data_IF_399760046766
#
_entry.id   IF_399760046766
#
_cell.length_a   1.000
_cell.length_b   1.000
_cell.length_c   1.000
_cell.angle_alpha   90.00
_cell.angle_beta   90.00
_cell.angle_gamma   90.00
#
_symmetry.space_group_name_H-M   'P 1'
#
loop_
_entity.id
_entity.type
_entity.pdbx_description
1 polymer ?
#
# COMPACT_ATOMS: atom_id res chain seq x y z
N UNK A 1 21.60 4.44 -13.65
CA UNK A 1 21.14 3.90 -12.16
C UNK A 1 20.47 2.51 -12.57
N UNK A 2 20.57 1.60 -11.45
CA UNK A 2 20.46 -0.04 -11.62
C UNK A 2 18.82 -0.20 -11.37
N UNK A 3 18.92 -1.26 -11.79
CA UNK A 3 16.78 -2.01 -11.85
C UNK A 3 17.01 -1.78 -10.13
N UNK A 4 17.40 -2.31 -9.53
CA UNK A 4 17.66 -2.17 -7.57
C UNK A 4 17.36 -0.76 -7.28
N UNK A 5 17.72 0.52 -8.25
CA UNK A 5 17.31 1.65 -7.45
C UNK A 5 16.20 2.11 -7.58
N UNK A 6 15.87 1.92 -9.05
CA UNK A 6 14.40 1.81 -9.53
C UNK A 6 13.27 1.49 -8.61
N UNK A 7 13.96 0.63 -7.98
CA UNK A 7 12.52 -0.42 -6.75
C UNK A 7 12.28 0.51 -5.95
N UNK A 8 13.57 1.62 -5.13
CA UNK A 8 13.35 2.42 -4.66
C UNK A 8 12.65 3.55 -4.78
N UNK A 9 12.37 4.04 -6.08
CA UNK A 9 11.45 5.26 -6.39
C UNK A 9 10.20 5.04 -5.67
N UNK A 10 9.82 6.06 -5.09
CA UNK A 10 8.36 6.25 -4.31
C UNK A 10 7.58 6.63 -5.75
N UNK A 11 5.94 6.63 -5.61
CA UNK A 11 5.18 6.40 -6.73
C UNK A 11 5.03 7.63 -7.20
N UNK A 12 5.33 8.57 -6.34
CA UNK A 12 4.86 10.27 -6.82
C UNK A 12 3.64 10.36 -7.06
N UNK A 13 3.21 11.08 -7.91
CA UNK A 13 2.03 11.85 -8.72
C UNK A 13 1.20 10.30 -9.81
N UNK A 14 1.72 9.28 -9.46
CA UNK A 14 1.18 7.82 -10.51
C UNK A 14 0.08 7.79 -10.05
N UNK A 15 -0.44 6.76 -10.46
CA UNK A 15 -1.57 6.05 -9.99
C UNK A 15 -1.50 4.76 -9.16
N UNK A 16 -2.05 3.93 -8.35
CA UNK A 16 -1.25 3.33 -7.63
C UNK A 16 -1.64 1.78 -8.68
N UNK A 17 -2.23 2.47 -9.60
CA UNK A 17 -2.14 0.17 -10.12
C UNK A 17 -0.92 0.60 -10.99
N UNK A 18 -0.54 1.85 -12.01
CA UNK A 18 0.57 2.11 -12.68
C UNK A 18 1.82 2.19 -11.87
N UNK A 19 1.80 2.16 -10.40
CA UNK A 19 3.17 2.27 -9.65
C UNK A 19 3.40 0.69 -9.18
N UNK A 20 2.39 0.06 -8.86
CA UNK A 20 2.48 -1.58 -8.78
C UNK A 20 2.63 -1.81 -9.66
N UNK A 21 2.48 -1.62 -10.98
CA UNK A 21 2.42 -2.54 -12.71
C UNK A 21 4.28 -2.24 -12.82
N UNK A 22 4.31 -0.96 -12.40
CA UNK A 22 5.97 -0.88 -12.63
C UNK A 22 6.97 -1.50 -11.80
N UNK A 23 6.45 -1.57 -10.19
CA UNK A 23 7.28 -2.32 -9.25
C UNK A 23 7.26 -4.04 -10.05
N UNK A 24 6.63 -4.34 -10.51
CA UNK A 24 6.29 -5.56 -11.22
C UNK A 24 7.52 -5.98 -12.22
N UNK A 25 6.78 -4.81 -12.79
CA UNK A 25 8.01 -5.03 -14.21
C UNK A 25 9.43 -5.02 -14.13
N UNK A 26 9.84 -3.97 -12.82
CA UNK A 26 11.06 -3.84 -12.27
C UNK A 26 11.59 -6.26 -11.73
N UNK A 27 10.35 -5.84 -11.01
CA UNK A 27 10.76 -7.27 -10.06
C UNK A 27 11.46 -8.93 -10.93
N UNK A 28 10.57 -8.19 -12.36
CA UNK A 28 10.04 -9.37 -13.52
C UNK A 28 11.60 -9.76 -14.65
N UNK A 29 12.26 -7.91 -14.64
CA UNK A 29 13.42 -7.72 -15.43
C UNK A 29 14.62 -8.67 -14.57
N UNK A 30 14.54 -8.14 -12.77
CA UNK A 30 15.40 -8.87 -11.77
C UNK A 30 15.25 -10.35 -12.14
N UNK A 31 14.35 -10.46 -12.02
CA UNK A 31 14.34 -12.31 -12.54
C UNK A 31 15.04 -12.89 -13.47
N UNK A 32 14.60 -12.16 -14.92
CA UNK A 32 14.97 -12.47 -16.42
C UNK A 32 16.75 -12.65 -16.27
N UNK A 33 17.52 -11.33 -15.56
CA UNK A 33 18.64 -11.32 -15.38
C UNK A 33 19.43 -12.19 -13.93
N UNK A 34 18.77 -13.01 -13.49
CA UNK A 34 18.98 -14.02 -12.43
C UNK A 34 19.03 -13.33 -10.87
N UNK A 35 18.43 -12.40 -10.62
CA UNK A 35 18.29 -11.81 -9.44
C UNK A 35 16.78 -11.60 -8.75
N UNK A 36 15.97 -12.32 -8.84
CA UNK A 36 15.27 -12.41 -8.73
C UNK A 36 14.61 -11.50 -7.07
N UNK A 37 13.43 -10.96 -6.94
CA UNK A 37 13.23 -10.46 -5.62
C UNK A 37 12.02 -11.09 -4.96
N UNK A 38 12.55 -11.42 -3.73
CA UNK A 38 11.25 -12.12 -3.22
C UNK A 38 10.28 -11.42 -2.99
N UNK A 39 8.68 -12.33 -3.16
CA UNK A 39 7.73 -11.30 -2.67
C UNK A 39 7.03 -10.20 -1.37
N UNK A 40 8.14 -11.03 -0.34
CA UNK A 40 7.94 -10.14 0.67
C UNK A 40 8.77 -8.88 0.68
N UNK A 41 10.05 -8.88 -0.01
CA UNK A 41 10.86 -7.84 -0.23
C UNK A 41 9.94 -6.50 -1.29
N UNK A 42 9.27 -7.56 -2.51
CA UNK A 42 8.31 -6.45 -3.37
C UNK A 42 7.71 -5.88 -2.46
N UNK A 43 6.71 -6.70 -1.58
CA UNK A 43 5.16 -6.00 -0.68
C UNK A 43 6.66 -4.36 0.13
N UNK A 44 7.01 -5.02 1.26
CA UNK A 44 8.08 -3.89 1.32
C UNK A 44 8.49 -2.51 0.19
N UNK A 45 9.18 -2.71 -0.43
CA UNK A 45 9.24 -1.57 -1.86
C UNK A 45 7.60 -0.93 -1.83
N UNK A 46 6.77 -1.26 -2.19
CA UNK A 46 5.48 -0.92 -2.47
C UNK A 46 5.22 0.01 -1.42
N UNK A 47 4.97 -0.78 -0.38
CA UNK A 47 5.21 0.13 1.50
C UNK A 47 5.48 0.66 1.40
N UNK A 48 6.57 1.17 0.93
CA UNK A 48 7.90 2.68 1.05
C UNK A 48 7.87 3.54 0.38
N UNK A 49 7.01 3.15 -0.47
CA UNK A 49 6.85 4.01 -2.07
C UNK A 49 5.61 4.42 -1.95
N UNK A 50 4.85 4.13 -1.51
CA UNK A 50 2.75 4.04 -2.20
C UNK A 50 2.47 5.82 -1.22
N UNK A 51 3.46 6.72 -0.67
CA UNK A 51 3.29 7.86 0.12
C UNK A 51 2.25 7.94 1.22
N UNK A 52 2.34 9.10 2.36
CA UNK A 52 1.84 9.49 3.26
C UNK A 52 0.35 9.03 3.77
N UNK A 53 -0.43 9.34 2.84
CA UNK A 53 -1.49 9.01 2.60
C UNK A 53 -2.30 7.30 3.37
N UNK A 54 -1.50 6.60 2.52
CA UNK A 54 -1.45 4.99 2.78
C UNK A 54 -0.66 4.54 4.27
N UNK A 55 -0.52 5.89 5.25
CA UNK A 55 0.66 5.22 6.58
C UNK A 55 -0.40 4.34 7.56
N UNK A 56 -1.61 4.49 7.81
CA UNK A 56 -2.11 3.54 8.27
C UNK A 56 -2.59 2.16 7.59
N UNK A 57 -2.91 2.37 6.45
CA UNK A 57 -2.86 0.75 5.65
C UNK A 57 -1.61 0.17 5.68
N UNK A 58 -0.15 0.69 5.60
CA UNK A 58 0.98 0.67 5.59
C UNK A 58 1.24 -0.35 7.20
N UNK A 59 0.57 0.37 8.68
CA UNK A 59 0.76 -0.06 9.40
C UNK A 59 0.23 -1.11 9.66
N UNK A 60 -0.72 -1.69 9.33
CA UNK A 60 -1.65 -2.36 9.27
C UNK A 60 -1.34 -3.57 8.78
N UNK A 61 -1.00 -3.78 7.54
CA UNK A 61 -0.54 -5.16 6.45
C UNK A 61 0.67 -5.39 7.73
N UNK A 62 1.78 -4.24 8.04
CA UNK A 62 3.07 -4.61 9.07
C UNK A 62 2.79 -5.55 9.87
N UNK A 63 1.81 -5.12 10.68
CA UNK A 63 1.35 -5.73 12.23
C UNK A 63 0.28 -7.14 11.95
N UNK A 64 0.02 -7.48 10.40
CA UNK A 64 -0.65 -8.63 10.30
C UNK A 64 -0.12 -9.89 10.21
N UNK A 65 -0.12 -10.79 10.93
CA UNK A 65 0.71 -11.92 11.03
C UNK A 65 0.41 -13.20 9.77
N UNK A 66 -0.35 -12.62 8.87
CA UNK A 66 -0.27 -13.25 7.73
C UNK A 66 0.35 -12.94 6.43
N UNK A 67 0.84 -13.60 5.59
CA UNK A 67 2.16 -13.40 4.72
C UNK A 67 0.23 -12.99 3.33
N UNK A 68 0.52 -11.60 3.47
CA UNK A 68 0.01 -11.04 2.14
C UNK A 68 0.83 -11.18 0.69
N UNK A 69 0.04 -11.81 -0.12
CA UNK A 69 0.64 -12.03 -1.24
C UNK A 69 0.51 -10.19 -2.27
N UNK A 70 1.40 -10.55 -3.40
CA UNK A 70 1.86 -9.32 -4.18
C UNK A 70 0.03 -8.86 -4.97
N UNK A 71 -0.69 -9.60 -4.88
CA UNK A 71 -1.70 -9.70 -5.20
C UNK A 71 -3.23 -8.67 -4.60
N UNK A 72 -2.87 -9.78 -3.32
CA UNK A 72 -3.45 -9.17 -2.22
C UNK A 72 -3.53 -7.80 -1.81
N UNK A 73 -2.13 -7.54 -1.86
CA UNK A 73 -1.77 -6.26 -1.67
C UNK A 73 -2.01 -5.16 -2.69
N UNK A 74 -2.28 -5.52 -4.09
CA UNK A 74 -2.94 -4.13 -4.89
C UNK A 74 -4.11 -3.99 -4.67
N UNK A 75 -5.18 -5.28 -4.34
CA UNK A 75 -6.76 -5.09 -3.87
C UNK A 75 -6.65 -4.35 -2.37
N UNK A 76 -5.90 -4.46 -1.49
CA UNK A 76 -6.18 -3.56 -0.50
C UNK A 76 -5.66 -2.05 -0.65
N UNK A 77 -4.73 -2.00 -1.46
CA UNK A 77 -4.13 -0.56 -1.76
C UNK A 77 -5.09 0.27 -2.68
N UNK A 78 -5.92 -0.25 -3.43
CA UNK A 78 -7.48 0.24 -4.59
C UNK A 78 -8.15 0.20 -3.35
N UNK A 79 -8.98 -0.74 -2.62
CA UNK A 79 -10.00 -0.52 -1.59
C UNK A 79 -9.84 0.66 -0.34
N UNK A 80 -8.31 0.51 -0.21
CA UNK A 80 -8.11 1.57 0.80
C UNK A 80 -8.31 2.85 0.01
N UNK A 81 -7.89 3.31 -0.93
CA UNK A 81 -7.88 4.54 -1.72
C UNK A 81 -9.27 4.59 -1.99
N UNK A 82 -10.24 3.73 -2.46
CA UNK A 82 -11.68 4.05 -2.06
C UNK A 82 -12.65 4.49 -1.04
N UNK A 83 -11.63 3.88 0.03
CA UNK A 83 -12.34 4.11 1.35
C UNK A 83 -11.88 5.89 1.56
N UNK A 84 -10.52 6.54 1.22
CA UNK A 84 -10.26 7.52 1.06
C UNK A 84 -11.33 8.63 0.72
N UNK A 85 -11.37 8.54 -0.39
CA UNK A 85 -12.33 9.33 -0.88
C UNK A 85 -13.76 9.37 -0.41
N UNK A 86 -14.34 7.99 0.28
CA UNK A 86 -15.49 8.52 0.76
C UNK A 86 -15.48 9.31 2.59
N UNK A 87 -14.45 8.92 2.98
CA UNK A 87 -13.79 9.55 4.36
C UNK A 87 -13.72 11.02 4.09
N UNK A 88 -13.02 11.43 2.39
CA UNK A 88 -13.32 12.76 2.62
C UNK A 88 -14.27 13.58 1.65
N UNK A 89 -15.12 12.57 1.38
CA UNK A 89 -16.77 13.35 0.60
C UNK A 89 -17.53 13.32 1.60
N UNK A 90 -17.48 12.55 2.79
CA UNK A 90 -18.77 12.40 3.88
C UNK A 90 -17.57 12.07 4.86
N UNK A 91 -16.99 13.46 5.68
CA UNK A 91 -16.26 13.73 6.85
C UNK A 91 -17.43 13.60 8.18
N UNK A 92 -17.30 11.87 8.30
CA UNK A 92 -18.10 11.08 9.51
C UNK A 92 -18.04 12.16 10.72
N UNK A 93 -19.22 12.89 11.04
CA UNK A 93 -18.98 12.90 12.11
C UNK A 93 -19.57 11.69 13.13
N UNK A 94 -18.52 11.72 14.09
CA UNK A 94 -18.19 10.79 14.73
C UNK A 94 -18.75 11.62 16.03
N UNK A 95 -19.47 12.19 16.13
CA UNK A 95 -20.50 11.66 17.40
C UNK A 95 -20.58 10.64 18.51
N UNK A 96 -19.20 10.51 19.27
CA UNK A 96 -19.84 9.98 20.40
C UNK A 96 -20.91 9.80 21.48
N UNK A 97 -21.90 9.24 21.25
CA UNK A 97 -23.24 9.55 22.12
C UNK A 97 -22.96 9.06 23.21
N UNK A 98 -22.26 9.67 24.12
CA UNK A 98 -22.13 9.21 25.91
C UNK A 98 -23.38 8.68 26.13
N UNK A 99 -23.65 7.74 26.07
CA UNK A 99 -24.99 7.51 27.26
C UNK A 99 -24.40 7.26 28.97
N UNK A 100 -25.16 8.36 29.10
CA UNK A 100 -25.05 9.33 30.37
C UNK A 100 -25.84 8.52 31.39
N UNK A 101 -25.62 7.49 31.85
CA UNK A 101 -26.70 7.06 32.86
C UNK A 101 -26.73 7.58 34.14
N UNK A 102 -28.29 7.87 34.14
CA UNK A 102 -28.61 8.70 35.61
C UNK A 102 -29.41 7.63 36.28
N UNK A 103 -28.74 7.82 37.67
CA UNK A 103 -28.95 7.44 38.85
C UNK A 103 -30.50 7.81 39.70
#
# INVERSE_FOLDING_TARGET
>A
MGLTDQLSKGRGTRFIAEYISFIRGIADELAIIGSPVPNPNLILYVLNGVGPDFKELTVAIRAQDTVIGFEGLHDKLVEYKSFLKHVESNPVNITANAARFNL
#
